data_IF_882099577085
#
_entry.id   IF_882099577085
#
_cell.length_a   1.000
_cell.length_b   1.000
_cell.length_c   1.000
_cell.angle_alpha   90.00
_cell.angle_beta   90.00
_cell.angle_gamma   90.00
#
_symmetry.space_group_name_H-M   'P 1'
#
loop_
_entity.id
_entity.type
_entity.pdbx_description
1 polymer ?
#
# COMPACT_ATOMS: atom_id res chain seq x y z
N UNK A 1 47.45 -82.02 -1.89
CA UNK A 1 46.38 -81.06 -2.18
C UNK A 1 45.60 -80.06 -1.18
N UNK A 2 46.26 -78.43 -1.17
CA UNK A 2 45.33 -77.25 -0.93
C UNK A 2 43.99 -77.71 -0.35
N UNK A 3 43.25 -77.25 1.27
CA UNK A 3 43.78 -75.54 1.40
C UNK A 3 42.36 -76.22 2.66
N UNK A 4 42.94 -76.27 4.09
CA UNK A 4 42.75 -75.04 5.29
C UNK A 4 41.81 -74.48 5.37
N UNK A 5 41.41 -74.67 6.59
CA UNK A 5 41.25 -73.50 7.72
C UNK A 5 39.49 -73.00 8.00
N UNK A 6 38.45 -73.47 8.99
CA UNK A 6 38.03 -72.73 9.84
C UNK A 6 38.08 -71.76 10.31
N UNK A 7 37.35 -70.68 11.01
CA UNK A 7 35.69 -70.75 11.40
C UNK A 7 35.17 -69.68 12.26
N UNK A 8 33.96 -69.98 12.62
CA UNK A 8 33.13 -68.74 13.81
C UNK A 8 33.05 -67.65 13.82
N UNK A 9 31.64 -66.91 13.69
CA UNK A 9 31.27 -66.06 14.75
C UNK A 9 30.04 -65.65 14.63
N UNK A 10 29.22 -66.38 14.97
CA UNK A 10 28.25 -65.45 16.40
C UNK A 10 27.16 -64.09 15.93
N UNK A 11 25.94 -64.58 16.13
CA UNK A 11 24.54 -64.03 16.73
C UNK A 11 24.66 -62.46 16.41
N UNK A 12 23.63 -61.89 16.20
CA UNK A 12 22.46 -62.38 16.18
C UNK A 12 20.85 -61.19 15.99
N UNK A 13 19.58 -61.26 15.94
CA UNK A 13 18.72 -61.12 15.97
C UNK A 13 18.81 -59.48 15.56
N UNK A 14 17.43 -58.86 14.90
CA UNK A 14 16.60 -57.86 14.87
C UNK A 14 15.88 -57.97 13.35
N UNK A 15 15.09 -57.71 13.71
CA UNK A 15 13.62 -57.29 12.99
C UNK A 15 13.95 -55.89 11.40
N UNK A 16 13.43 -56.10 11.07
CA UNK A 16 12.75 -54.60 10.11
C UNK A 16 11.71 -55.03 8.75
N UNK A 17 10.35 -55.71 9.41
CA UNK A 17 9.41 -55.17 8.74
C UNK A 17 9.26 -53.90 8.67
N UNK A 18 9.70 -53.24 7.51
CA UNK A 18 9.31 -51.68 7.46
C UNK A 18 8.29 -51.39 6.68
N UNK A 19 7.38 -50.81 6.75
CA UNK A 19 6.20 -50.59 5.34
C UNK A 19 6.64 -49.43 5.34
N UNK A 20 6.82 -49.81 2.97
CA UNK A 20 7.13 -48.06 2.96
C UNK A 20 5.50 -47.93 2.60
N UNK A 21 5.48 -46.37 3.67
CA UNK A 21 4.28 -45.62 3.57
C UNK A 21 4.38 -44.49 2.74
N UNK A 22 3.44 -44.53 1.58
CA UNK A 22 2.84 -43.24 0.87
C UNK A 22 4.16 -41.98 0.62
N UNK A 23 4.92 -42.31 -0.59
CA UNK A 23 4.97 -40.88 -1.70
C UNK A 23 4.08 -40.46 -1.99
N UNK A 24 3.22 -39.19 -1.49
CA UNK A 24 2.16 -38.92 -2.52
C UNK A 24 2.72 -38.57 -4.06
N UNK A 25 2.13 -38.94 -4.84
CA UNK A 25 2.56 -38.95 -6.44
C UNK A 25 3.08 -37.21 -6.39
N UNK A 26 4.10 -36.81 -7.03
CA UNK A 26 4.69 -35.04 -6.76
C UNK A 26 3.50 -34.02 -7.56
N UNK A 27 2.77 -34.89 -8.36
CA UNK A 27 1.48 -34.19 -8.84
C UNK A 27 0.65 -33.90 -8.15
N UNK A 28 0.25 -34.70 -7.55
CA UNK A 28 -0.87 -34.75 -6.31
C UNK A 28 -0.78 -33.35 -5.05
N UNK A 29 1.18 -33.38 -4.73
CA UNK A 29 1.34 -32.29 -3.99
C UNK A 29 1.22 -30.57 -4.54
N UNK A 30 1.52 -30.44 -5.76
CA UNK A 30 1.60 -29.72 -6.49
C UNK A 30 0.29 -28.86 -6.82
N UNK A 31 -1.09 -29.70 -6.93
CA UNK A 31 -2.51 -29.69 -6.94
C UNK A 31 -2.95 -29.21 -5.76
N UNK A 32 -2.14 -29.56 -4.91
CA UNK A 32 -3.26 -29.22 -3.23
C UNK A 32 -2.32 -28.18 -3.16
N UNK A 33 -0.91 -27.79 -3.29
CA UNK A 33 -0.42 -26.56 -3.35
C UNK A 33 -1.14 -25.30 -3.50
N UNK A 34 -1.07 -25.65 -4.94
CA UNK A 34 -1.88 -24.48 -5.63
C UNK A 34 -3.13 -24.34 -5.31
N UNK A 35 -4.31 -24.84 -4.97
CA UNK A 35 -5.53 -25.24 -4.28
C UNK A 35 -5.48 -24.21 -3.25
N UNK A 36 -4.45 -24.34 -2.15
CA UNK A 36 -4.00 -23.75 -1.04
C UNK A 36 -3.85 -22.09 -1.39
N UNK A 37 -2.45 -21.90 -1.99
CA UNK A 37 -2.06 -20.65 -2.27
C UNK A 37 -3.68 -19.75 -2.90
N UNK A 38 -4.33 -20.85 -4.15
CA UNK A 38 -5.32 -20.13 -4.30
C UNK A 38 -6.49 -19.25 -3.44
N UNK A 39 -6.58 -20.45 -2.25
CA UNK A 39 -7.82 -19.53 -1.10
C UNK A 39 -7.05 -19.04 0.06
N UNK A 40 -5.86 -18.88 0.40
CA UNK A 40 -5.21 -18.45 1.05
C UNK A 40 -5.11 -17.12 1.30
N UNK A 41 -4.39 -16.62 -0.41
CA UNK A 41 -3.74 -15.61 -0.91
C UNK A 41 -4.71 -14.10 -0.94
N UNK A 42 -6.11 -14.44 -0.97
CA UNK A 42 -7.16 -13.66 -0.91
C UNK A 42 -7.70 -13.45 0.25
N UNK A 43 -7.67 -14.34 1.41
CA UNK A 43 -7.78 -14.17 2.79
C UNK A 43 -6.40 -12.72 3.09
N UNK A 44 -5.13 -13.26 2.64
CA UNK A 44 -4.30 -12.40 3.64
C UNK A 44 -4.17 -11.10 2.79
N UNK A 45 -4.76 -10.85 1.18
CA UNK A 45 -5.42 -9.90 0.42
C UNK A 45 -6.37 -9.36 1.19
N UNK A 46 -7.76 -9.42 1.70
CA UNK A 46 -8.75 -9.10 2.07
C UNK A 46 -8.22 -8.73 3.39
N UNK A 47 -7.33 -8.97 4.27
CA UNK A 47 -6.58 -8.92 5.72
C UNK A 47 -5.91 -7.38 5.55
N UNK A 48 -5.02 -7.58 4.86
CA UNK A 48 -4.10 -6.20 4.36
C UNK A 48 -4.99 -5.45 4.38
N UNK A 49 -5.62 -5.19 2.91
CA UNK A 49 -7.25 -4.07 2.96
C UNK A 49 -7.42 -3.60 4.00
N UNK A 50 -8.07 -4.60 4.63
CA UNK A 50 -9.09 -3.90 5.88
C UNK A 50 -7.92 -3.53 6.82
N UNK A 51 -7.29 -4.00 7.00
CA UNK A 51 -5.98 -3.37 7.77
C UNK A 51 -5.38 -1.90 7.42
N UNK A 52 -5.28 -1.42 6.30
CA UNK A 52 -4.52 -0.48 5.85
C UNK A 52 -5.75 0.41 5.52
N UNK A 53 -6.99 -0.17 4.97
CA UNK A 53 -8.60 0.63 5.04
C UNK A 53 -9.06 0.01 5.58
N UNK A 54 -9.62 0.66 7.03
CA UNK A 54 -11.34 0.23 7.57
C UNK A 54 -11.91 0.40 6.48
N UNK A 55 -12.36 1.18 5.58
CA UNK A 55 -13.54 1.48 4.85
C UNK A 55 -12.75 1.17 3.18
N UNK A 56 -12.91 0.23 2.51
CA UNK A 56 -11.64 -0.07 1.88
C UNK A 56 -12.69 1.14 0.51
N UNK A 57 -13.92 1.90 0.68
CA UNK A 57 -14.28 2.62 -0.27
C UNK A 57 -13.31 3.86 -0.28
N UNK A 58 -12.37 4.19 1.18
CA UNK A 58 -11.72 5.30 0.70
C UNK A 58 -10.75 5.13 -0.41
N UNK A 59 -10.22 4.20 -0.46
CA UNK A 59 -9.23 3.78 -1.47
C UNK A 59 -9.90 4.27 -2.99
N UNK A 60 -10.91 3.72 -3.21
CA UNK A 60 -12.28 3.78 -4.29
C UNK A 60 -12.12 5.42 -4.98
N UNK A 61 -12.72 5.61 -3.99
CA UNK A 61 -12.98 7.64 -3.41
C UNK A 61 -11.63 8.31 -3.72
N UNK A 62 -10.57 7.59 -3.20
CA UNK A 62 -9.02 8.40 -3.82
C UNK A 62 -8.74 8.08 -4.90
N UNK A 63 -8.44 7.06 -5.76
CA UNK A 63 -8.49 6.66 -6.69
C UNK A 63 -9.09 7.71 -7.58
N UNK A 64 -10.59 7.78 -7.66
CA UNK A 64 -11.34 8.43 -8.18
C UNK A 64 -11.20 10.17 -8.12
N UNK A 65 -10.57 10.61 -6.95
CA UNK A 65 -10.42 11.96 -6.94
C UNK A 65 -9.21 12.18 -7.77
N UNK A 66 -8.28 11.19 -7.73
CA UNK A 66 -6.47 11.93 -8.62
C UNK A 66 -6.89 12.27 -9.93
N UNK A 67 -7.97 11.51 -10.42
CA UNK A 67 -8.57 11.64 -11.86
C UNK A 67 -9.57 12.98 -11.89
N UNK A 68 -9.67 13.27 -10.93
CA UNK A 68 -10.89 14.27 -10.86
C UNK A 68 -11.11 15.16 -9.10
N UNK A 69 -9.47 15.82 -9.40
CA UNK A 69 -9.32 16.59 -8.15
C UNK A 69 -10.47 17.73 -7.51
N UNK A 70 -11.01 17.73 -6.57
CA UNK A 70 -12.18 17.98 -5.85
C UNK A 70 -11.37 19.77 -5.50
N UNK A 71 -11.38 20.32 -6.60
CA UNK A 71 -11.47 22.07 -6.13
C UNK A 71 -12.37 22.43 -5.84
N UNK A 72 -12.14 23.53 -4.36
CA UNK A 72 -13.61 24.49 -3.94
C UNK A 72 -13.00 25.58 -3.66
N UNK A 73 -13.15 26.74 -4.38
CA UNK A 73 -12.87 28.06 -3.74
C UNK A 73 -13.56 28.75 -2.75
N UNK A 74 -14.67 28.04 -2.59
CA UNK A 74 -15.61 28.48 -1.44
C UNK A 74 -14.72 27.95 -0.05
N UNK A 75 -14.47 26.79 0.00
CA UNK A 75 -13.98 26.23 1.28
C UNK A 75 -13.20 26.63 1.50
N UNK A 76 -12.13 27.47 1.02
CA UNK A 76 -10.78 28.34 1.57
C UNK A 76 -10.91 29.75 2.06
N UNK A 77 -12.03 30.38 1.73
CA UNK A 77 -12.22 31.63 2.30
C UNK A 77 -11.58 31.48 3.71
N UNK A 78 -11.53 30.75 4.63
CA UNK A 78 -10.74 31.48 5.73
C UNK A 78 -9.20 31.15 5.83
N UNK A 79 -8.67 30.85 4.26
CA UNK A 79 -7.46 30.71 4.58
C UNK A 79 -7.12 32.22 3.30
N UNK A 80 -8.16 32.76 2.91
CA UNK A 80 -7.87 33.80 2.56
C UNK A 80 -7.35 35.32 3.12
N UNK A 81 -6.87 35.18 4.28
CA UNK A 81 -6.88 36.73 5.39
C UNK A 81 -5.67 36.99 5.10
N UNK A 82 -5.16 37.95 5.06
CA UNK A 82 -3.62 38.04 4.82
C UNK A 82 -2.93 37.45 4.16
N UNK A 83 -3.46 36.84 2.94
CA UNK A 83 -2.20 36.18 2.05
C UNK A 83 -1.83 37.83 1.42
N UNK A 84 -0.45 37.03 0.70
CA UNK A 84 0.22 38.00 -0.02
C UNK A 84 -0.88 38.07 -1.52
N UNK A 85 -0.60 39.45 -2.51
CA UNK A 85 -0.48 39.40 -3.89
C UNK A 85 0.14 38.98 -5.21
N UNK A 86 1.72 37.83 -4.35
CA UNK A 86 2.17 37.24 -5.46
C UNK A 86 1.84 35.92 -5.04
N UNK A 87 1.67 35.37 -6.50
CA UNK A 87 1.04 33.48 -6.69
C UNK A 87 2.77 33.24 -5.41
N UNK A 88 3.68 32.90 -5.77
CA UNK A 88 4.55 32.66 -4.78
C UNK A 88 4.28 32.55 -3.27
N UNK A 89 4.36 33.70 -2.68
CA UNK A 89 4.31 34.45 -1.43
C UNK A 89 2.77 33.34 -0.60
N UNK A 90 1.42 33.85 -1.60
CA UNK A 90 0.21 32.64 -1.42
C UNK A 90 1.07 31.42 -1.51
N UNK A 91 1.50 31.11 -2.21
CA UNK A 91 2.16 28.98 -2.00
C UNK A 91 2.71 29.34 -0.32
N UNK A 92 4.10 29.83 -0.56
CA UNK A 92 4.52 29.76 0.79
C UNK A 92 3.53 30.02 1.90
N UNK A 93 2.97 30.87 1.97
CA UNK A 93 1.93 31.11 3.35
C UNK A 93 0.61 30.05 3.34
N UNK A 94 0.70 29.63 2.30
CA UNK A 94 -0.71 28.14 2.48
C UNK A 94 0.31 26.77 3.10
N UNK A 95 1.55 27.24 2.48
CA UNK A 95 2.14 25.99 3.04
C UNK A 95 2.45 25.84 4.17
N UNK A 96 2.82 27.08 4.61
CA UNK A 96 2.92 27.44 6.19
C UNK A 96 1.51 27.24 7.38
N UNK A 97 0.00 27.40 6.55
CA UNK A 97 -0.96 27.20 7.43
C UNK A 97 -1.66 25.79 7.29
N UNK A 98 -0.72 25.03 6.16
CA UNK A 98 -0.93 23.23 6.00
C UNK A 98 -0.04 22.84 6.55
N UNK A 99 0.44 22.64 7.63
CA UNK A 99 1.77 21.88 7.90
C UNK A 99 2.15 20.62 7.33
N UNK A 100 3.00 19.84 6.43
CA UNK A 100 2.96 18.76 5.73
C UNK A 100 2.52 17.43 7.03
N UNK A 101 2.01 16.53 7.00
CA UNK A 101 1.84 15.15 7.62
C UNK A 101 1.12 14.13 6.28
N UNK A 102 1.28 12.99 7.09
CA UNK A 102 1.20 11.96 5.83
C UNK A 102 -0.18 11.34 6.64
N UNK A 103 -0.70 10.91 5.38
CA UNK A 103 -2.12 10.29 5.75
C UNK A 103 -2.45 9.18 6.88
N UNK A 104 -1.46 8.69 7.01
CA UNK A 104 -1.87 7.90 8.54
C UNK A 104 -1.90 8.47 9.86
N UNK A 105 -1.44 9.86 9.88
CA UNK A 105 -1.49 11.04 11.16
C UNK A 105 -2.80 11.53 10.61
N UNK A 106 -2.84 12.40 9.21
CA UNK A 106 -3.92 12.87 9.42
C UNK A 106 -5.57 12.35 9.80
N UNK A 107 -5.36 10.95 8.32
CA UNK A 107 -6.38 9.85 7.60
C UNK A 107 -6.52 8.99 8.45
N UNK A 108 -5.78 8.32 8.86
CA UNK A 108 -5.22 6.53 9.72
C UNK A 108 -5.51 5.69 8.83
N UNK A 109 -4.93 6.25 7.31
CA UNK A 109 -4.38 5.06 6.48
C UNK A 109 -3.65 5.27 5.76
N UNK A 110 -3.05 4.72 4.79
CA UNK A 110 -1.37 4.86 4.00
C UNK A 110 -1.69 5.70 2.82
N UNK A 111 -3.03 6.06 1.98
CA UNK A 111 -3.13 6.98 0.84
C UNK A 111 -4.61 7.32 1.05
N UNK A 112 -5.00 8.29 0.86
CA UNK A 112 -6.34 8.85 1.01
C UNK A 112 -5.69 10.49 0.19
N UNK A 113 -7.28 10.50 -0.68
CA UNK A 113 -7.04 11.75 -1.89
C UNK A 113 -8.02 12.86 -0.99
N UNK A 114 -7.60 13.62 -0.33
CA UNK A 114 -9.16 14.38 0.49
C UNK A 114 -9.91 15.32 -0.39
N UNK A 115 -10.94 15.81 0.25
CA UNK A 115 -11.42 17.26 0.24
C UNK A 115 -11.13 18.57 0.48
N UNK A 116 -11.39 19.36 -0.19
CA UNK A 116 -10.59 20.87 0.48
C UNK A 116 -10.94 21.24 1.87
N UNK A 117 -12.49 20.83 2.32
CA UNK A 117 -13.21 21.16 3.23
C UNK A 117 -12.11 20.26 4.33
N UNK A 118 -11.81 19.20 3.77
CA UNK A 118 -11.75 18.20 4.76
C UNK A 118 -10.15 18.55 5.28
N UNK A 119 -9.38 19.22 4.28
CA UNK A 119 -7.93 19.48 4.81
C UNK A 119 -8.46 21.11 5.34
N UNK A 120 -9.14 21.68 5.37
CA UNK A 120 -9.19 23.28 5.94
C UNK A 120 -9.65 23.08 7.23
N UNK A 121 -10.27 22.64 7.47
CA UNK A 121 -10.99 21.77 9.10
C UNK A 121 -9.40 20.81 9.64
N UNK A 122 -8.85 19.84 9.17
CA UNK A 122 -7.73 19.18 9.67
C UNK A 122 -6.77 20.66 9.99
N UNK A 123 -6.31 21.43 8.87
CA UNK A 123 -5.04 22.48 9.08
C UNK A 123 -3.52 21.82 8.52
N UNK A 124 -3.61 20.41 7.75
CA UNK A 124 -2.87 19.43 7.55
C UNK A 124 -3.08 18.88 6.74
N UNK A 125 -2.11 18.24 6.30
CA UNK A 125 -1.95 17.15 5.01
C UNK A 125 -0.33 17.13 4.20
N UNK A 126 -0.47 16.32 3.60
CA UNK A 126 0.81 15.86 2.11
C UNK A 126 0.64 16.95 1.15
N UNK A 127 1.65 16.40 -0.10
CA UNK A 127 1.20 17.52 -1.07
C UNK A 127 0.03 17.54 -2.15
N UNK A 128 -0.65 15.91 -1.87
CA UNK A 128 -2.16 16.34 -2.27
C UNK A 128 -2.68 17.05 -1.52
N UNK A 129 -2.81 16.89 -0.44
CA UNK A 129 -3.80 17.71 0.50
C UNK A 129 -3.19 19.78 0.07
N UNK A 130 -2.25 19.64 -0.07
CA UNK A 130 -1.33 21.17 -0.23
C UNK A 130 -2.23 21.69 -1.51
N UNK A 131 -1.70 20.95 -2.18
CA UNK A 131 -2.21 21.04 -3.74
C UNK A 131 -3.63 21.43 -4.26
N UNK A 132 -4.86 20.78 -3.77
CA UNK A 132 -6.35 20.87 -4.05
C UNK A 132 -6.14 22.10 -3.26
N UNK A 133 -6.09 22.73 -2.05
CA UNK A 133 -6.05 23.63 -1.25
C UNK A 133 -5.47 25.26 -1.79
N UNK A 134 -4.04 24.80 -2.85
CA UNK A 134 -3.43 26.27 -3.54
C UNK A 134 -4.02 26.40 -4.53
N UNK A 135 -4.85 25.11 -5.12
CA UNK A 135 -5.16 25.32 -6.04
C UNK A 135 -6.92 26.26 -6.13
N UNK A 136 -7.38 25.57 -5.43
CA UNK A 136 -8.74 26.27 -5.23
C UNK A 136 -8.12 27.89 -4.36
N UNK A 137 -7.61 28.33 -3.60
CA UNK A 137 -7.02 29.78 -3.78
C UNK A 137 -6.70 30.48 -4.82
N UNK A 138 -5.51 29.99 -5.86
CA UNK A 138 -5.71 30.72 -6.92
C UNK A 138 -6.83 30.60 -7.58
N UNK A 139 -7.81 29.72 -7.80
CA UNK A 139 -9.29 29.69 -8.59
C UNK A 139 -10.01 30.84 -7.75
N UNK A 140 -10.09 31.26 -6.89
CA UNK A 140 -10.59 31.98 -5.92
C UNK A 140 -10.35 34.10 -6.10
N UNK A 141 -9.09 33.33 -6.36
CA UNK A 141 -8.23 34.84 -6.61
C UNK A 141 -8.36 35.34 -8.18
N UNK A 142 -8.61 33.91 -9.29
CA UNK A 142 -8.24 34.37 -10.33
C UNK A 142 -7.26 34.67 -11.02
N UNK A 143 -6.12 33.53 -10.32
CA UNK A 143 -4.84 33.36 -10.99
C UNK A 143 -4.77 32.03 -11.55
N UNK A 144 -4.27 32.28 -13.03
CA UNK A 144 -3.99 31.21 -13.96
C UNK A 144 -3.47 29.87 -13.26
N UNK A 145 -3.72 28.47 -13.47
CA UNK A 145 -2.59 27.64 -13.01
C UNK A 145 -2.60 26.57 -13.93
N UNK A 146 -1.43 25.45 -13.65
CA UNK A 146 -2.36 23.91 -14.15
C UNK A 146 -2.03 23.06 -12.48
N UNK A 147 -2.80 22.06 -12.45
CA UNK A 147 -2.79 21.11 -11.92
C UNK A 147 -2.05 19.93 -12.32
N UNK A 148 -1.06 19.62 -11.49
CA UNK A 148 -0.12 18.35 -12.10
C UNK A 148 -0.34 17.05 -11.18
N UNK A 149 0.10 16.07 -11.58
CA UNK A 149 0.47 14.87 -10.56
C UNK A 149 1.34 14.04 -11.25
N UNK A 150 2.56 13.40 -10.33
CA UNK A 150 3.12 12.37 -11.01
C UNK A 150 3.29 11.09 -9.96
N UNK A 151 3.46 9.64 -9.76
CA UNK A 151 3.50 8.78 -9.23
C UNK A 151 3.42 9.20 -7.79
N UNK A 152 4.52 10.01 -7.50
CA UNK A 152 5.29 10.39 -6.15
C UNK A 152 5.13 11.62 -5.46
N UNK A 153 3.82 12.88 -6.25
CA UNK A 153 3.88 14.20 -5.99
C UNK A 153 2.82 14.79 -6.63
N UNK A 154 2.50 15.73 -6.63
CA UNK A 154 0.72 16.06 -6.62
C UNK A 154 1.10 17.46 -6.45
N UNK A 155 1.21 18.99 -7.54
CA UNK A 155 1.37 20.43 -7.21
C UNK A 155 0.47 20.98 -8.23
N UNK A 156 0.76 22.07 -8.00
CA UNK A 156 -0.15 23.43 -8.66
C UNK A 156 1.59 24.12 -9.44
N UNK A 157 1.33 24.63 -10.69
CA UNK A 157 2.33 24.98 -11.61
C UNK A 157 1.35 26.60 -11.64
N UNK A 158 2.06 27.39 -11.80
CA UNK A 158 1.44 29.09 -12.31
C UNK A 158 3.07 29.93 -12.56
N UNK A 159 2.62 31.26 -13.56
CA UNK A 159 3.52 31.33 -14.01
C UNK A 159 4.83 32.01 -13.61
N UNK A 160 5.97 31.52 -13.20
CA UNK A 160 7.13 32.23 -12.61
C UNK A 160 7.56 30.94 -11.52
N UNK A 161 6.98 29.84 -11.03
CA UNK A 161 6.86 29.00 -10.28
C UNK A 161 8.66 28.09 -10.54
N UNK A 162 9.41 28.41 -9.74
CA UNK A 162 10.57 27.83 -10.06
C UNK A 162 10.71 26.26 -9.68
N UNK A 163 11.04 25.24 -10.39
CA UNK A 163 11.50 23.97 -10.93
C UNK A 163 11.84 23.51 -9.46
N UNK A 164 11.60 22.68 -9.14
CA UNK A 164 11.96 21.50 -8.08
C UNK A 164 12.24 20.20 -8.15
N UNK A 165 12.91 19.03 -7.74
CA UNK A 165 13.58 17.88 -8.33
C UNK A 165 11.61 16.71 -8.04
N UNK A 166 11.27 17.17 -7.36
CA UNK A 166 9.76 17.35 -7.13
C UNK A 166 8.71 16.95 -7.98
N UNK A 167 9.63 18.30 -8.42
CA UNK A 167 8.32 19.06 -10.10
C UNK A 167 8.97 19.37 -10.57
N UNK A 168 8.86 18.20 -11.31
CA UNK A 168 9.65 18.21 -12.79
C UNK A 168 8.89 18.03 -13.74
N UNK A 169 8.77 18.77 -14.96
CA UNK A 169 7.94 18.34 -16.19
C UNK A 169 7.96 16.90 -16.92
N UNK A 170 9.40 16.20 -16.49
CA UNK A 170 9.82 14.57 -16.82
C UNK A 170 9.07 13.66 -16.10
N UNK A 171 8.72 14.14 -15.09
CA UNK A 171 7.93 12.96 -13.53
C UNK A 171 6.15 13.12 -13.84
N UNK A 172 6.07 14.21 -14.46
CA UNK A 172 4.26 14.44 -14.70
C UNK A 172 3.71 13.34 -15.53
N UNK A 173 2.83 12.81 -14.74
CA UNK A 173 1.81 12.16 -15.70
C UNK A 173 0.72 12.26 -15.85
N UNK A 174 0.18 13.40 -15.24
CA UNK A 174 -1.58 13.89 -15.46
C UNK A 174 -1.16 15.43 -15.31
N UNK A 175 -1.72 15.92 -16.31
CA UNK A 175 -2.02 17.73 -15.67
C UNK A 175 -3.28 17.94 -16.56
N UNK A 176 -4.42 19.01 -15.60
CA UNK A 176 -5.07 19.94 -15.88
C UNK A 176 -5.19 21.00 -15.89
N UNK A 177 -5.50 21.15 -17.03
CA UNK A 177 -5.88 23.04 -17.54
C UNK A 177 -7.32 23.73 -16.77
N UNK A 178 -7.70 24.47 -15.96
CA UNK A 178 -8.88 24.83 -15.48
C UNK A 178 -9.69 25.33 -15.66
N UNK A 179 -9.21 26.03 -17.11
CA UNK A 179 -9.83 27.12 -18.25
C UNK A 179 -9.86 26.25 -18.99
N UNK A 180 -9.20 25.80 -19.27
CA UNK A 180 -9.66 24.92 -20.93
C UNK A 180 -10.47 23.71 -20.53
N UNK A 181 -10.40 23.24 -19.41
CA UNK A 181 -10.32 21.66 -19.14
C UNK A 181 -10.00 20.77 -19.57
N UNK A 182 -8.62 21.13 -20.59
CA UNK A 182 -7.98 20.16 -20.63
C UNK A 182 -7.04 18.91 -20.08
N UNK A 183 -6.80 17.54 -20.33
CA UNK A 183 -6.47 17.20 -19.67
C UNK A 183 -5.26 16.30 -20.53
N UNK A 184 -4.18 16.43 -20.23
CA UNK A 184 -3.18 15.73 -20.86
C UNK A 184 -2.34 14.53 -20.10
N UNK A 185 -2.12 13.12 -20.69
CA UNK A 185 -1.91 12.56 -20.23
C UNK A 185 0.01 12.20 -20.71
N UNK A 186 0.83 12.07 -20.42
CA UNK A 186 1.90 11.64 -20.55
C UNK A 186 2.69 10.45 -20.04
N UNK A 187 3.95 9.42 -20.84
CA UNK A 187 4.43 8.92 -20.12
C UNK A 187 5.33 8.95 -19.28
N UNK A 188 5.67 8.88 -17.94
CA UNK A 188 6.63 10.05 -17.11
C UNK A 188 7.42 8.91 -16.59
N UNK A 189 9.17 10.17 -16.91
CA UNK A 189 10.30 9.18 -16.07
C UNK A 189 9.75 9.17 -14.80
N UNK A 190 10.31 7.55 -14.59
CA UNK A 190 10.25 7.30 -12.80
C UNK A 190 11.49 7.14 -12.41
N UNK A 191 11.64 7.81 -11.69
CA UNK A 191 12.81 7.86 -10.60
C UNK A 191 12.38 6.67 -9.30
N UNK A 192 12.63 5.72 -9.71
CA UNK A 192 12.46 3.95 -9.02
C UNK A 192 12.95 3.89 -7.44
N UNK A 193 14.01 4.84 -7.02
CA UNK A 193 14.85 5.02 -5.65
C UNK A 193 14.06 6.03 -5.15
N UNK A 194 13.41 7.28 -5.91
CA UNK A 194 12.44 8.48 -5.24
C UNK A 194 11.08 7.56 -5.09
N UNK A 195 10.77 6.94 -5.81
CA UNK A 195 9.16 6.18 -5.59
C UNK A 195 9.23 5.16 -4.55
N UNK A 196 10.55 4.24 -4.41
CA UNK A 196 10.77 3.86 -3.32
C UNK A 196 10.79 4.19 -1.80
N UNK A 197 11.76 5.11 -1.78
CA UNK A 197 11.89 5.56 -0.53
C UNK A 197 10.35 6.84 -0.27
N UNK A 198 9.77 7.30 -1.07
CA UNK A 198 8.53 7.96 -0.79
C UNK A 198 7.45 7.07 -0.65
N UNK A 199 7.52 5.77 -0.85
CA UNK A 199 6.04 4.76 -0.84
C UNK A 199 6.82 4.22 0.46
N UNK A 200 8.01 4.11 1.28
CA UNK A 200 8.29 2.79 2.29
C UNK A 200 7.76 4.15 3.31
N UNK A 201 8.32 5.45 2.70
CA UNK A 201 8.04 6.36 3.93
C UNK A 201 6.51 6.41 4.35
N UNK A 202 5.84 6.90 3.41
CA UNK A 202 4.16 6.68 3.68
C UNK A 202 3.91 5.73 3.60
N UNK A 203 3.45 4.82 3.50
CA UNK A 203 3.09 3.38 3.60
C UNK A 203 4.46 2.42 4.99
N UNK A 204 5.00 2.27 5.55
CA UNK A 204 5.50 1.73 6.73
C UNK A 204 6.41 2.99 7.49
N UNK A 205 6.89 3.62 7.12
CA UNK A 205 7.71 3.94 8.11
C UNK A 205 6.83 4.80 9.36
N UNK A 206 6.25 5.91 8.66
CA UNK A 206 5.02 6.23 9.53
C UNK A 206 3.68 5.63 9.98
N UNK A 207 3.91 4.60 9.68
CA UNK A 207 2.57 3.61 10.14
C UNK A 207 2.24 3.35 11.86
N UNK A 208 1.00 3.78 12.32
CA UNK A 208 1.15 3.21 13.41
C UNK A 208 1.71 2.00 13.75
N UNK A 209 2.01 1.99 14.79
CA UNK A 209 2.77 0.33 15.82
C UNK A 209 1.83 -0.38 15.88
N UNK A 210 0.04 -0.05 16.41
CA UNK A 210 -0.81 -0.48 15.77
C UNK A 210 -1.18 -1.35 15.11
N UNK A 211 -1.29 -1.05 13.56
CA UNK A 211 -1.23 -1.36 12.18
C UNK A 211 -0.49 -2.04 11.98
N UNK A 212 0.89 -1.78 12.27
CA UNK A 212 2.11 -2.71 11.96
C UNK A 212 1.93 -4.07 12.37
N UNK A 213 1.35 -4.55 14.28
CA UNK A 213 1.12 -5.39 14.38
C UNK A 213 -0.27 -6.16 13.81
N UNK A 214 -1.31 -5.56 14.10
CA UNK A 214 -2.90 -6.26 13.44
C UNK A 214 -2.11 -6.48 11.91
N UNK A 215 -1.37 -5.64 11.27
CA UNK A 215 -1.07 -6.72 9.84
C UNK A 215 -0.34 -7.84 9.60
N UNK A 216 0.95 -8.01 10.68
CA UNK A 216 1.64 -8.90 10.71
C UNK A 216 1.20 -9.89 11.52
N UNK A 217 0.73 -9.77 12.50
CA UNK A 217 -0.03 -10.63 13.26
C UNK A 217 -1.28 -11.35 12.51
N UNK A 218 -1.97 -10.93 12.49
CA UNK A 218 -3.12 -11.07 11.54
C UNK A 218 -2.77 -12.33 9.86
N UNK A 219 -1.78 -11.47 9.17
CA UNK A 219 -1.32 -13.03 8.09
C UNK A 219 -0.76 -14.24 8.48
N UNK A 220 0.05 -13.81 10.08
CA UNK A 220 0.80 -14.97 10.30
C UNK A 220 -0.63 -16.12 11.19
N UNK A 221 -1.66 -15.33 11.79
CA UNK A 221 -3.14 -16.21 12.22
C UNK A 221 -3.45 -17.11 11.13
N UNK A 222 -3.84 -16.38 9.86
CA UNK A 222 -4.16 -16.39 8.82
C UNK A 222 -3.26 -18.16 8.33
N UNK A 223 -2.10 -17.74 8.03
CA UNK A 223 -1.05 -19.09 7.99
C UNK A 223 -1.54 -20.09 8.79
N UNK A 224 -1.04 -19.55 10.42
CA UNK A 224 -0.89 -20.78 10.99
C UNK A 224 -2.89 -21.63 11.09
N UNK A 225 -4.28 -21.02 11.21
CA UNK A 225 -4.95 -21.43 10.80
C UNK A 225 -5.21 -22.47 9.97
N UNK A 226 -4.92 -21.95 8.77
CA UNK A 226 -4.85 -22.79 7.34
C UNK A 226 -3.86 -24.32 7.95
N UNK A 227 -2.98 -24.31 8.22
CA UNK A 227 -1.34 -24.85 8.88
C UNK A 227 -2.26 -25.96 9.82
N UNK A 228 -2.87 -25.19 10.68
CA UNK A 228 -3.92 -26.17 11.52
C UNK A 228 -4.56 -27.18 11.27
N UNK A 229 -5.70 -26.41 10.31
CA UNK A 229 -6.72 -26.98 10.04
C UNK A 229 -6.63 -28.27 9.01
N UNK A 230 -5.46 -28.12 8.12
CA UNK A 230 -4.99 -29.32 7.29
C UNK A 230 -4.79 -30.02 8.31
N UNK A 231 -3.81 -30.17 9.07
CA UNK A 231 -3.54 -31.37 10.47
C UNK A 231 -4.82 -32.25 10.63
N UNK A 232 -5.56 -31.25 11.26
CA UNK A 232 -7.45 -31.94 11.45
C UNK A 232 -8.16 -32.73 11.03
N UNK A 233 -7.50 -32.25 9.22
CA UNK A 233 -8.12 -33.79 7.80
C UNK A 233 -7.78 -34.11 7.79
N UNK A 234 -6.51 -34.51 8.04
CA UNK A 234 -5.94 -35.84 8.01
C UNK A 234 -5.54 -36.64 9.41
N UNK A 235 -6.37 -36.46 10.43
CA UNK A 235 -6.86 -37.43 11.25
C UNK A 235 -7.06 -39.13 10.76
N UNK A 236 -6.80 -40.07 10.75
CA UNK A 236 -7.75 -40.86 10.54
C UNK A 236 -8.43 -41.08 11.22
N UNK A 237 -9.97 -41.27 10.84
CA UNK A 237 -10.67 -42.41 11.61
C UNK A 237 -10.53 -43.50 12.71
N UNK A 238 -9.07 -43.65 12.42
CA UNK A 238 -9.27 -44.99 13.36
C UNK A 238 -8.58 -44.61 14.46
N UNK A 239 -9.47 -43.85 15.80
CA UNK A 239 -8.95 -44.20 16.76
C UNK A 239 -9.98 -45.46 17.55
N UNK A 240 -9.19 -46.06 17.93
CA UNK A 240 -9.85 -47.26 18.38
C UNK A 240 -10.78 -47.08 19.72
N UNK A 241 -12.01 -47.55 19.45
CA UNK A 241 -12.59 -47.17 20.99
C UNK A 241 -12.42 -47.81 21.79
N UNK A 242 -11.82 -47.89 22.67
CA UNK A 242 -11.36 -48.83 23.98
C UNK A 242 -12.45 -48.66 24.80
N UNK A 243 -13.23 -49.91 24.85
CA UNK A 243 -14.74 -50.17 25.50
C UNK A 243 -13.67 -51.05 26.81
#
# INVERSE_FOLDING_TARGET
MKTLLQPLQQCGVVSALRPRIAGACPVVKRTAQRVLVERTAPLIALWILLVLYPNPLNLAVSVYRVFSPTINPEAVEPLLVGLPDDPEGIEREILLRIPYHYDWEVHGMPWYFPTVEKVVEKGAGDCKARAIVLASVFERLGIPYRFNSSFVHVWVEYEGKAETSLENPRAKFYQQDPETGQRLFQLPDIDWALWLDSTKQGLWVVMPLLRKVLLLGGIALIIAARVLLRQNTFEPIDKPMVI
#
